data_IF_648173104959
#
_entry.id   IF_648173104959
#
_cell.length_a   1.000
_cell.length_b   1.000
_cell.length_c   1.000
_cell.angle_alpha   90.00
_cell.angle_beta   90.00
_cell.angle_gamma   90.00
#
_symmetry.space_group_name_H-M   'P 1'
#
loop_
_entity.id
_entity.type
_entity.pdbx_description
1 polymer ?
2 branched ?
3 branched ?
4 non-polymer ?
#
# COMPACT_ATOMS: atom_id res chain seq x y z
N UNK A 3 -12.61 -44.83 -23.79
CA UNK A 3 -12.42 -45.46 -25.10
C UNK A 3 -11.39 -44.68 -25.92
N UNK A 4 -10.62 -43.84 -25.22
CA UNK A 4 -9.63 -42.98 -25.86
C UNK A 4 -8.39 -43.81 -26.17
N UNK A 5 -8.02 -43.85 -27.45
CA UNK A 5 -6.89 -44.67 -27.87
C UNK A 5 -5.58 -44.19 -27.24
N UNK A 6 -4.75 -45.15 -26.81
CA UNK A 6 -3.45 -44.80 -26.25
C UNK A 6 -2.61 -44.01 -27.24
N UNK A 7 -2.69 -44.36 -28.53
CA UNK A 7 -1.95 -43.61 -29.55
C UNK A 7 -2.36 -42.15 -29.58
N UNK A 8 -3.64 -41.86 -29.31
CA UNK A 8 -4.09 -40.48 -29.26
C UNK A 8 -3.54 -39.77 -28.03
N UNK A 9 -3.63 -40.42 -26.86
CA UNK A 9 -3.06 -39.87 -25.63
C UNK A 9 -1.59 -39.50 -25.83
N UNK A 10 -0.85 -40.33 -26.58
CA UNK A 10 0.54 -40.04 -26.85
C UNK A 10 0.69 -38.80 -27.73
N UNK A 11 -0.17 -38.67 -28.75
CA UNK A 11 -0.11 -37.46 -29.57
C UNK A 11 -0.50 -36.22 -28.77
N UNK A 12 -1.47 -36.37 -27.86
CA UNK A 12 -1.78 -35.29 -26.94
C UNK A 12 -0.58 -34.95 -26.06
N UNK A 13 0.23 -35.96 -25.70
CA UNK A 13 1.41 -35.71 -24.89
C UNK A 13 2.49 -35.00 -25.69
N UNK A 14 2.74 -35.46 -26.92
CA UNK A 14 3.63 -34.75 -27.84
C UNK A 14 3.19 -33.30 -28.00
N UNK A 15 1.90 -33.10 -28.31
CA UNK A 15 1.37 -31.77 -28.55
C UNK A 15 1.47 -30.90 -27.30
N UNK A 16 1.11 -31.46 -26.14
CA UNK A 16 1.15 -30.69 -24.91
C UNK A 16 2.55 -30.35 -24.45
N UNK A 17 3.51 -31.23 -24.70
CA UNK A 17 4.88 -30.99 -24.26
C UNK A 17 5.53 -29.82 -24.99
N UNK A 18 5.04 -29.45 -26.17
CA UNK A 18 5.60 -28.36 -26.93
C UNK A 18 5.10 -27.00 -26.47
N UNK A 19 4.03 -26.95 -25.66
CA UNK A 19 3.59 -25.70 -25.06
C UNK A 19 4.31 -25.39 -23.75
N UNK A 20 5.14 -26.33 -23.26
CA UNK A 20 6.00 -26.04 -22.13
C UNK A 20 7.14 -25.13 -22.55
N UNK A 21 7.63 -25.28 -23.79
CA UNK A 21 8.67 -24.39 -24.29
C UNK A 21 8.15 -22.99 -24.56
N UNK A 22 6.85 -22.83 -24.79
CA UNK A 22 6.29 -21.49 -24.93
C UNK A 22 6.16 -20.79 -23.59
N UNK A 23 6.08 -21.56 -22.51
CA UNK A 23 6.00 -20.96 -21.17
C UNK A 23 7.33 -20.31 -20.78
N UNK A 24 8.44 -21.01 -21.02
CA UNK A 24 9.76 -20.46 -20.70
C UNK A 24 9.96 -19.14 -21.40
N UNK A 25 9.44 -19.01 -22.63
CA UNK A 25 9.49 -17.73 -23.32
C UNK A 25 8.53 -16.73 -22.68
N UNK A 26 7.26 -17.14 -22.49
CA UNK A 26 6.30 -16.26 -21.83
C UNK A 26 6.78 -15.86 -20.44
N UNK A 27 7.43 -16.78 -19.73
CA UNK A 27 7.90 -16.48 -18.39
C UNK A 27 8.92 -15.36 -18.38
N UNK A 28 9.90 -15.43 -19.30
CA UNK A 28 10.91 -14.38 -19.38
C UNK A 28 10.28 -13.04 -19.76
N UNK A 29 9.26 -13.08 -20.62
CA UNK A 29 8.55 -11.85 -20.96
C UNK A 29 7.81 -11.30 -19.75
N UNK A 30 7.21 -12.18 -18.94
CA UNK A 30 6.59 -11.73 -17.70
C UNK A 30 7.56 -11.01 -16.80
N UNK A 31 8.79 -11.53 -16.71
CA UNK A 31 9.83 -10.85 -15.94
C UNK A 31 10.09 -9.46 -16.51
N UNK A 32 10.30 -9.39 -17.83
CA UNK A 32 10.61 -8.11 -18.46
C UNK A 32 9.44 -7.15 -18.42
N UNK A 33 8.21 -7.67 -18.49
CA UNK A 33 7.04 -6.79 -18.38
C UNK A 33 6.92 -6.22 -16.97
N UNK A 34 7.20 -7.03 -15.95
CA UNK A 34 7.16 -6.54 -14.57
C UNK A 34 8.23 -5.47 -14.37
N UNK A 35 9.42 -5.68 -14.95
CA UNK A 35 10.47 -4.66 -14.90
C UNK A 35 9.96 -3.34 -15.44
N UNK A 36 9.22 -3.37 -16.55
CA UNK A 36 8.65 -2.15 -17.11
C UNK A 36 7.75 -1.46 -16.10
N UNK A 37 6.86 -2.23 -15.45
CA UNK A 37 5.90 -1.64 -14.52
C UNK A 37 6.60 -1.06 -13.30
N UNK A 38 7.66 -1.71 -12.81
CA UNK A 38 8.41 -1.18 -11.68
C UNK A 38 9.06 0.13 -12.05
N UNK A 39 9.71 0.18 -13.21
CA UNK A 39 10.35 1.41 -13.67
C UNK A 39 9.33 2.50 -13.94
N UNK A 40 8.14 2.13 -14.43
CA UNK A 40 7.06 3.10 -14.61
C UNK A 40 6.65 3.71 -13.28
N UNK A 41 6.38 2.86 -12.28
CA UNK A 41 6.00 3.33 -10.96
C UNK A 41 7.10 4.19 -10.34
N UNK A 42 8.36 3.88 -10.63
CA UNK A 42 9.46 4.66 -10.08
C UNK A 42 9.41 6.10 -10.58
N UNK A 43 9.15 6.29 -11.87
CA UNK A 43 9.05 7.64 -12.43
C UNK A 43 7.82 8.36 -11.89
N UNK A 44 6.71 7.64 -11.72
CA UNK A 44 5.53 8.23 -11.11
C UNK A 44 5.80 8.64 -9.67
N UNK A 45 6.67 7.90 -8.98
CA UNK A 45 7.09 8.31 -7.65
C UNK A 45 7.90 9.59 -7.69
N UNK A 46 8.78 9.72 -8.69
CA UNK A 46 9.63 10.90 -8.78
C UNK A 46 8.82 12.17 -9.04
N UNK A 47 7.90 12.12 -10.00
CA UNK A 47 7.07 13.28 -10.26
C UNK A 47 6.16 13.59 -9.07
N UNK A 48 5.77 12.56 -8.31
CA UNK A 48 5.01 12.78 -7.10
C UNK A 48 5.87 13.49 -6.05
N UNK A 49 7.14 13.09 -5.95
CA UNK A 49 8.06 13.76 -5.04
C UNK A 49 8.22 15.24 -5.40
N UNK A 50 8.29 15.54 -6.71
CA UNK A 50 8.36 16.94 -7.11
C UNK A 50 7.08 17.69 -6.77
N UNK A 51 5.94 17.00 -6.77
CA UNK A 51 4.69 17.62 -6.32
C UNK A 51 4.74 17.88 -4.83
N UNK A 52 5.34 16.98 -4.06
CA UNK A 52 5.45 17.17 -2.62
C UNK A 52 6.38 18.32 -2.27
N UNK A 53 7.43 18.52 -3.06
CA UNK A 53 8.37 19.60 -2.75
C UNK A 53 7.77 20.97 -3.03
N UNK A 54 6.94 21.07 -4.08
CA UNK A 54 6.19 22.30 -4.29
C UNK A 54 5.12 22.48 -3.22
N UNK A 55 4.43 21.40 -2.86
CA UNK A 55 3.37 21.49 -1.87
C UNK A 55 3.91 21.78 -0.47
N UNK A 56 5.12 21.30 -0.16
CA UNK A 56 5.68 21.54 1.17
C UNK A 56 5.95 23.02 1.39
N UNK A 57 6.50 23.70 0.39
CA UNK A 57 6.79 25.12 0.52
C UNK A 57 5.54 25.91 0.85
N UNK A 58 4.47 25.71 0.06
CA UNK A 58 3.22 26.42 0.28
C UNK A 58 2.69 26.17 1.69
N UNK A 59 2.70 24.92 2.14
CA UNK A 59 2.28 24.60 3.49
C UNK A 59 3.16 25.30 4.52
N UNK A 60 4.49 25.22 4.32
CA UNK A 60 5.42 25.81 5.28
C UNK A 60 5.23 27.32 5.38
N UNK A 61 5.08 27.99 4.25
CA UNK A 61 4.83 29.44 4.27
C UNK A 61 3.55 29.77 5.00
N UNK A 62 2.50 28.97 4.79
CA UNK A 62 1.24 29.21 5.50
C UNK A 62 1.40 28.98 7.00
N UNK A 63 2.27 28.05 7.40
CA UNK A 63 2.43 27.77 8.83
C UNK A 63 3.23 28.87 9.52
N UNK A 64 4.26 29.41 8.87
CA UNK A 64 4.99 30.52 9.49
C UNK A 64 4.08 31.73 9.69
N UNK A 65 3.16 31.97 8.76
CA UNK A 65 2.24 33.08 8.92
C UNK A 65 1.27 32.80 10.06
N UNK A 66 0.78 31.57 10.16
CA UNK A 66 -0.04 31.18 11.29
C UNK A 66 0.73 31.31 12.60
N UNK A 67 1.96 30.79 12.63
CA UNK A 67 2.77 30.86 13.84
C UNK A 67 3.17 32.29 14.15
N UNK A 68 3.43 33.10 13.12
CA UNK A 68 3.69 34.52 13.34
C UNK A 68 2.48 35.21 13.94
N UNK A 69 1.29 34.67 13.74
CA UNK A 69 0.07 35.30 14.23
C UNK A 69 -0.20 34.95 15.68
N UNK A 70 0.10 33.71 16.09
CA UNK A 70 -0.18 33.31 17.47
C UNK A 70 0.79 33.94 18.46
N UNK A 71 2.01 34.25 18.03
CA UNK A 71 2.96 34.91 18.92
C UNK A 71 2.55 36.35 19.19
N UNK A 72 1.94 37.02 18.20
CA UNK A 72 1.40 38.35 18.45
C UNK A 72 0.17 38.32 19.33
N UNK A 73 -0.53 37.19 19.38
CA UNK A 73 -1.68 37.02 20.25
C UNK A 73 -1.29 36.56 21.64
N UNK A 74 -0.05 36.13 21.84
CA UNK A 74 0.45 35.86 23.18
C UNK A 74 1.12 37.08 23.80
N UNK A 75 1.53 38.05 22.97
CA UNK A 75 1.95 39.34 23.50
C UNK A 75 0.81 40.02 24.26
N UNK A 76 -0.44 39.68 23.92
CA UNK A 76 -1.64 40.18 24.60
C UNK A 76 -2.34 38.98 25.22
N UNK A 77 -1.88 38.50 26.38
CA UNK A 77 -2.32 37.20 26.90
C UNK A 77 -3.56 37.20 27.78
N UNK A 78 -4.14 38.35 28.12
CA UNK A 78 -5.24 38.36 29.05
C UNK A 78 -6.56 37.92 28.45
N UNK A 79 -7.45 37.44 29.31
CA UNK A 79 -8.82 37.13 28.93
C UNK A 79 -9.67 38.39 29.06
N UNK A 80 -10.46 38.67 28.02
CA UNK A 80 -11.21 39.92 28.01
C UNK A 80 -12.40 39.85 28.96
N UNK A 81 -13.29 38.89 28.76
CA UNK A 81 -14.42 38.69 29.64
C UNK A 81 -14.00 37.87 30.86
N UNK A 82 -14.55 38.22 32.02
CA UNK A 82 -14.29 37.45 33.24
C UNK A 82 -15.29 36.32 33.43
N UNK A 83 -16.33 36.25 32.60
CA UNK A 83 -17.17 35.05 32.56
C UNK A 83 -16.41 33.88 31.96
N UNK A 84 -15.45 34.16 31.06
CA UNK A 84 -14.60 33.12 30.50
C UNK A 84 -13.98 32.27 31.59
N UNK A 85 -13.43 32.93 32.62
CA UNK A 85 -12.79 32.20 33.72
C UNK A 85 -13.78 31.30 34.44
N UNK A 86 -15.05 31.68 34.49
CA UNK A 86 -16.05 30.85 35.14
C UNK A 86 -16.57 29.75 34.23
N UNK A 87 -16.56 29.97 32.91
CA UNK A 87 -16.90 28.90 31.98
C UNK A 87 -15.80 27.85 31.91
N UNK A 88 -14.56 28.26 32.16
CA UNK A 88 -13.42 27.35 32.09
C UNK A 88 -13.54 26.22 33.13
N UNK A 89 -13.99 26.55 34.34
CA UNK A 89 -14.15 25.57 35.40
C UNK A 89 -15.44 24.76 35.28
N UNK A 90 -16.27 25.07 34.29
CA UNK A 90 -17.38 24.21 33.92
C UNK A 90 -17.16 23.57 32.55
N UNK A 91 -16.28 24.14 31.74
CA UNK A 91 -15.82 23.46 30.53
C UNK A 91 -14.92 22.28 30.85
N UNK A 92 -13.95 22.49 31.75
CA UNK A 92 -12.98 21.44 32.06
C UNK A 92 -13.62 20.15 32.60
N UNK A 93 -14.49 20.19 33.61
CA UNK A 93 -15.07 18.91 34.07
C UNK A 93 -15.87 18.20 33.00
N UNK A 94 -16.58 18.96 32.16
CA UNK A 94 -17.36 18.34 31.09
C UNK A 94 -16.47 17.60 30.11
N UNK A 95 -15.39 18.25 29.67
CA UNK A 95 -14.45 17.61 28.74
C UNK A 95 -13.92 16.29 29.29
N UNK A 96 -13.52 16.29 30.56
CA UNK A 96 -13.02 15.07 31.20
C UNK A 96 -14.02 13.93 31.07
N UNK A 97 -15.31 14.22 31.26
CA UNK A 97 -16.30 13.15 31.28
C UNK A 97 -16.59 12.63 29.89
N UNK A 98 -16.76 13.53 28.91
CA UNK A 98 -17.08 13.09 27.56
C UNK A 98 -15.97 12.24 26.96
N UNK A 99 -14.72 12.52 27.32
CA UNK A 99 -13.61 11.71 26.82
C UNK A 99 -13.51 10.38 27.56
N UNK A 100 -13.62 10.42 28.90
CA UNK A 100 -13.67 9.19 29.67
C UNK A 100 -14.78 8.27 29.17
N UNK A 101 -15.99 8.82 29.02
CA UNK A 101 -17.13 8.05 28.52
C UNK A 101 -16.81 7.43 27.15
N UNK A 102 -16.13 8.19 26.30
CA UNK A 102 -15.78 7.67 24.98
C UNK A 102 -14.81 6.50 25.09
N UNK A 103 -13.70 6.70 25.79
CA UNK A 103 -12.64 5.69 25.83
C UNK A 103 -13.14 4.37 26.42
N UNK A 104 -14.02 4.44 27.41
CA UNK A 104 -14.55 3.22 28.00
C UNK A 104 -15.52 2.52 27.05
N UNK A 105 -16.47 3.28 26.50
CA UNK A 105 -17.44 2.72 25.56
C UNK A 105 -16.75 2.21 24.30
N UNK A 106 -16.07 3.11 23.58
CA UNK A 106 -15.57 2.78 22.25
C UNK A 106 -14.24 2.03 22.32
N UNK A 107 -13.31 2.53 23.14
CA UNK A 107 -11.93 2.07 23.04
C UNK A 107 -11.63 0.88 23.93
N UNK A 108 -11.18 1.13 25.16
CA UNK A 108 -10.52 0.08 25.92
C UNK A 108 -10.59 0.40 27.41
N UNK A 109 -9.69 -0.19 28.18
CA UNK A 109 -9.56 0.08 29.61
C UNK A 109 -8.49 1.13 29.84
N UNK A 110 -8.60 1.83 30.96
CA UNK A 110 -7.83 3.01 31.22
C UNK A 110 -8.61 4.30 31.10
N UNK A 111 -9.94 4.24 31.17
CA UNK A 111 -10.77 5.44 31.08
C UNK A 111 -10.34 6.48 32.10
N UNK A 112 -10.23 6.08 33.37
CA UNK A 112 -9.83 7.02 34.41
C UNK A 112 -8.42 7.55 34.21
N UNK A 113 -7.53 6.74 33.64
CA UNK A 113 -6.18 7.20 33.36
C UNK A 113 -6.20 8.38 32.38
N UNK A 114 -7.00 8.26 31.33
CA UNK A 114 -7.11 9.35 30.35
C UNK A 114 -7.70 10.60 31.00
N UNK A 115 -8.80 10.43 31.74
CA UNK A 115 -9.45 11.57 32.37
C UNK A 115 -8.54 12.30 33.34
N UNK A 116 -7.69 11.55 34.04
CA UNK A 116 -6.73 12.16 34.96
C UNK A 116 -5.68 12.97 34.18
N UNK A 117 -5.09 12.37 33.15
CA UNK A 117 -4.09 13.07 32.35
C UNK A 117 -4.67 14.32 31.71
N UNK A 118 -5.96 14.32 31.39
CA UNK A 118 -6.58 15.49 30.78
C UNK A 118 -6.75 16.62 31.79
N UNK A 119 -7.32 16.30 32.96
CA UNK A 119 -7.53 17.30 33.99
C UNK A 119 -6.23 17.97 34.40
N UNK A 120 -5.14 17.19 34.44
CA UNK A 120 -3.84 17.76 34.80
C UNK A 120 -3.37 18.75 33.74
N UNK A 121 -3.49 18.38 32.46
CA UNK A 121 -3.08 19.28 31.38
C UNK A 121 -3.99 20.51 31.32
N UNK A 122 -5.29 20.32 31.49
CA UNK A 122 -6.22 21.44 31.44
C UNK A 122 -6.03 22.42 32.60
N UNK A 123 -5.47 21.97 33.72
CA UNK A 123 -5.15 22.88 34.81
C UNK A 123 -3.89 23.69 34.52
N UNK A 124 -2.92 23.09 33.84
CA UNK A 124 -1.78 23.83 33.30
C UNK A 124 -2.12 24.58 32.03
N UNK A 125 -3.41 24.78 31.77
CA UNK A 125 -3.92 25.47 30.60
C UNK A 125 -4.87 26.57 31.03
N UNK A 126 -5.22 27.44 30.09
CA UNK A 126 -6.07 28.59 30.33
C UNK A 126 -7.20 28.62 29.31
N UNK A 127 -8.30 29.30 29.61
CA UNK A 127 -9.37 29.43 28.61
C UNK A 127 -9.00 30.34 27.45
N UNK A 128 -7.97 31.18 27.62
CA UNK A 128 -7.47 31.97 26.50
C UNK A 128 -6.91 31.08 25.41
N UNK A 129 -6.08 30.09 25.81
CA UNK A 129 -5.57 29.09 24.88
C UNK A 129 -6.69 28.43 24.09
N UNK A 130 -7.82 28.17 24.75
CA UNK A 130 -8.99 27.65 24.05
C UNK A 130 -9.58 28.69 23.11
N UNK A 131 -9.74 29.92 23.61
CA UNK A 131 -10.37 30.99 22.85
C UNK A 131 -9.63 31.27 21.54
N UNK A 132 -8.29 31.21 21.57
CA UNK A 132 -7.48 31.45 20.38
C UNK A 132 -7.25 30.17 19.57
N UNK A 133 -8.07 29.13 19.79
CA UNK A 133 -7.92 27.84 19.10
C UNK A 133 -6.48 27.33 19.18
N UNK A 134 -5.90 27.43 20.38
CA UNK A 134 -4.53 26.98 20.56
C UNK A 134 -4.36 25.49 20.36
N UNK A 135 -5.41 24.71 20.63
CA UNK A 135 -5.35 23.27 20.40
C UNK A 135 -5.18 22.96 18.91
N UNK A 136 -5.92 23.68 18.05
CA UNK A 136 -5.82 23.45 16.62
C UNK A 136 -4.45 23.80 16.07
N UNK A 137 -3.82 24.84 16.63
CA UNK A 137 -2.47 25.22 16.19
C UNK A 137 -1.48 24.11 16.51
N UNK A 138 -1.49 23.64 17.76
CA UNK A 138 -0.59 22.56 18.16
C UNK A 138 -0.89 21.28 17.39
N UNK A 139 -2.17 20.94 17.25
CA UNK A 139 -2.54 19.72 16.53
C UNK A 139 -2.31 19.84 15.03
N UNK A 140 -1.95 21.02 14.53
CA UNK A 140 -1.54 21.20 13.15
C UNK A 140 -0.03 21.17 12.99
N UNK A 141 0.69 21.88 13.87
CA UNK A 141 2.14 21.89 13.83
C UNK A 141 2.72 20.49 14.05
N UNK A 142 2.06 19.68 14.88
CA UNK A 142 2.53 18.32 15.08
C UNK A 142 2.19 17.43 13.89
N UNK A 143 1.01 17.61 13.30
CA UNK A 143 0.67 16.91 12.07
C UNK A 143 1.66 17.25 10.96
N UNK A 144 2.09 18.51 10.90
CA UNK A 144 3.09 18.93 9.92
C UNK A 144 4.41 18.20 10.13
N UNK A 145 4.77 17.95 11.40
CA UNK A 145 6.01 17.23 11.69
C UNK A 145 5.87 15.75 11.40
N UNK A 146 4.71 15.17 11.70
CA UNK A 146 4.47 13.77 11.37
C UNK A 146 4.55 13.55 9.86
N UNK A 147 4.09 14.52 9.07
CA UNK A 147 4.19 14.42 7.63
C UNK A 147 5.64 14.50 7.16
N UNK A 148 6.40 15.45 7.70
CA UNK A 148 7.80 15.58 7.34
C UNK A 148 8.57 14.31 7.69
N UNK A 149 8.26 13.70 8.82
CA UNK A 149 8.90 12.46 9.21
C UNK A 149 8.49 11.31 8.29
N UNK A 150 7.19 11.22 8.00
CA UNK A 150 6.70 10.15 7.13
C UNK A 150 7.38 10.18 5.77
N UNK A 151 7.56 11.37 5.19
CA UNK A 151 8.22 11.45 3.89
C UNK A 151 9.70 11.12 4.02
N UNK A 152 10.36 11.63 5.07
CA UNK A 152 11.76 11.31 5.30
C UNK A 152 11.97 9.79 5.32
N UNK A 153 11.11 9.07 6.05
CA UNK A 153 11.26 7.63 6.16
C UNK A 153 10.94 6.95 4.83
N UNK A 154 9.76 7.22 4.28
CA UNK A 154 9.34 6.64 3.02
C UNK A 154 10.38 6.88 1.91
N UNK A 155 10.82 8.13 1.78
CA UNK A 155 11.75 8.48 0.71
C UNK A 155 13.05 7.71 0.82
N UNK A 156 13.58 7.57 2.04
CA UNK A 156 14.87 6.90 2.21
C UNK A 156 14.73 5.39 2.05
N UNK A 157 13.61 4.82 2.50
CA UNK A 157 13.31 3.42 2.17
C UNK A 157 13.24 3.24 0.66
N UNK A 158 12.59 4.17 -0.04
CA UNK A 158 12.36 4.02 -1.48
C UNK A 158 13.67 4.14 -2.26
N UNK A 159 14.49 5.15 -1.93
CA UNK A 159 15.71 5.38 -2.69
C UNK A 159 16.67 4.20 -2.56
N UNK A 160 16.72 3.58 -1.38
CA UNK A 160 17.56 2.38 -1.22
C UNK A 160 17.07 1.26 -2.13
N UNK A 161 15.77 0.95 -2.06
CA UNK A 161 15.22 -0.10 -2.90
C UNK A 161 15.39 0.24 -4.38
N UNK A 162 15.13 1.49 -4.75
CA UNK A 162 15.33 1.90 -6.14
C UNK A 162 16.77 1.73 -6.57
N UNK A 163 17.71 1.90 -5.64
CA UNK A 163 19.13 1.72 -5.98
C UNK A 163 19.44 0.26 -6.26
N UNK A 164 18.98 -0.64 -5.38
CA UNK A 164 19.18 -2.07 -5.60
C UNK A 164 18.52 -2.51 -6.90
N UNK A 165 17.34 -1.96 -7.19
CA UNK A 165 16.55 -2.42 -8.34
C UNK A 165 17.19 -1.94 -9.64
N UNK A 166 17.60 -0.67 -9.69
CA UNK A 166 18.22 -0.15 -10.90
C UNK A 166 19.52 -0.88 -11.22
N UNK A 167 20.26 -1.30 -10.19
CA UNK A 167 21.47 -2.08 -10.42
C UNK A 167 21.13 -3.46 -11.00
N UNK A 168 20.05 -4.08 -10.50
CA UNK A 168 19.62 -5.36 -11.02
C UNK A 168 19.17 -5.26 -12.48
N UNK A 169 18.49 -4.16 -12.82
CA UNK A 169 17.98 -3.97 -14.17
C UNK A 169 19.03 -3.45 -15.14
N UNK A 170 20.27 -3.26 -14.70
CA UNK A 170 21.36 -2.94 -15.60
C UNK A 170 21.92 -4.18 -16.29
N UNK A 171 21.50 -5.36 -15.86
CA UNK A 171 21.87 -6.59 -16.54
C UNK A 171 21.16 -6.70 -17.88
N UNK A 172 21.85 -7.27 -18.87
CA UNK A 172 21.27 -7.39 -20.21
C UNK A 172 20.27 -8.53 -20.31
N UNK A 173 20.15 -9.36 -19.27
CA UNK A 173 19.08 -10.35 -19.24
C UNK A 173 17.72 -9.69 -19.34
N UNK A 174 17.61 -8.45 -18.88
CA UNK A 174 16.34 -7.74 -18.87
C UNK A 174 16.10 -6.93 -20.13
N UNK A 175 17.14 -6.70 -20.94
CA UNK A 175 16.98 -5.98 -22.20
C UNK A 175 16.20 -6.86 -23.17
N UNK A 176 15.12 -6.31 -23.74
CA UNK A 176 14.32 -7.06 -24.69
C UNK A 176 15.16 -7.48 -25.89
N UNK A 177 14.98 -8.73 -26.31
CA UNK A 177 15.67 -9.30 -27.46
C UNK A 177 14.66 -9.84 -28.45
N UNK A 178 15.04 -10.03 -29.71
CA UNK A 178 14.09 -10.58 -30.69
C UNK A 178 13.63 -11.99 -30.38
N UNK A 179 14.48 -12.80 -29.74
CA UNK A 179 14.11 -14.16 -29.37
C UNK A 179 12.79 -14.19 -28.60
N UNK A 180 12.54 -13.16 -27.80
CA UNK A 180 11.31 -13.08 -27.02
C UNK A 180 10.05 -13.08 -27.89
N UNK A 181 10.18 -12.72 -29.17
CA UNK A 181 9.03 -12.61 -30.07
C UNK A 181 9.04 -13.67 -31.17
N UNK A 182 9.96 -14.63 -31.13
CA UNK A 182 9.96 -15.71 -32.11
C UNK A 182 8.69 -16.56 -31.97
N UNK A 183 8.02 -16.82 -33.10
CA UNK A 183 6.81 -17.63 -33.12
C UNK A 183 7.00 -19.01 -33.72
N UNK A 184 8.10 -19.25 -34.42
CA UNK A 184 8.39 -20.55 -35.03
C UNK A 184 9.71 -21.11 -34.53
N UNK A 185 10.77 -20.29 -34.46
CA UNK A 185 12.02 -20.74 -33.86
C UNK A 185 11.87 -20.82 -32.35
N UNK A 186 12.62 -21.72 -31.70
CA UNK A 186 12.45 -21.93 -30.26
C UNK A 186 13.14 -20.83 -29.45
N UNK A 187 12.96 -20.90 -28.14
CA UNK A 187 13.52 -19.97 -27.18
C UNK A 187 14.62 -20.65 -26.40
N UNK A 188 15.63 -19.88 -25.99
CA UNK A 188 16.77 -20.43 -25.25
C UNK A 188 17.20 -19.45 -24.18
N UNK A 189 17.18 -19.90 -22.93
CA UNK A 189 17.68 -19.11 -21.81
C UNK A 189 19.19 -18.95 -21.92
N UNK A 190 19.77 -17.99 -21.19
CA UNK A 190 21.23 -17.84 -21.21
C UNK A 190 21.93 -19.11 -20.73
N UNK A 191 23.12 -19.36 -21.30
CA UNK A 191 23.87 -20.56 -20.95
C UNK A 191 24.18 -20.61 -19.45
N UNK A 192 24.29 -19.45 -18.80
CA UNK A 192 24.71 -19.40 -17.41
C UNK A 192 23.58 -18.90 -16.51
N UNK A 193 22.38 -19.47 -16.65
CA UNK A 193 21.27 -18.98 -15.83
C UNK A 193 21.38 -19.42 -14.39
N UNK A 194 21.98 -20.59 -14.13
CA UNK A 194 22.11 -21.06 -12.76
C UNK A 194 23.02 -20.14 -11.93
N UNK A 195 23.97 -19.48 -12.58
CA UNK A 195 24.89 -18.57 -11.91
C UNK A 195 24.42 -17.12 -11.97
N UNK A 196 23.30 -16.85 -12.65
CA UNK A 196 22.65 -15.55 -12.58
C UNK A 196 21.44 -15.54 -11.65
N UNK A 197 20.86 -16.71 -11.41
CA UNK A 197 19.65 -16.83 -10.61
C UNK A 197 19.85 -16.29 -9.20
N UNK A 198 20.85 -16.82 -8.49
CA UNK A 198 21.07 -16.49 -7.08
C UNK A 198 21.47 -15.03 -6.84
N UNK A 199 22.37 -14.44 -7.65
CA UNK A 199 22.62 -13.00 -7.48
C UNK A 199 21.36 -12.16 -7.63
N UNK A 200 20.58 -12.42 -8.69
CA UNK A 200 19.36 -11.65 -8.92
C UNK A 200 18.39 -11.79 -7.75
N UNK A 201 18.05 -13.04 -7.41
CA UNK A 201 17.04 -13.30 -6.39
C UNK A 201 17.40 -12.62 -5.07
N UNK A 202 18.68 -12.63 -4.70
CA UNK A 202 19.10 -11.96 -3.48
C UNK A 202 18.89 -10.45 -3.59
N UNK A 203 19.18 -9.87 -4.75
CA UNK A 203 18.95 -8.44 -4.94
C UNK A 203 17.47 -8.10 -4.90
N UNK A 204 16.61 -8.99 -5.39
CA UNK A 204 15.17 -8.78 -5.24
C UNK A 204 14.77 -8.89 -3.78
N UNK A 205 15.38 -9.82 -3.04
CA UNK A 205 15.12 -9.93 -1.62
C UNK A 205 15.55 -8.67 -0.87
N UNK A 206 16.71 -8.12 -1.22
CA UNK A 206 17.20 -6.92 -0.55
C UNK A 206 16.32 -5.72 -0.84
N UNK A 207 15.73 -5.65 -2.03
CA UNK A 207 14.82 -4.55 -2.34
C UNK A 207 13.51 -4.71 -1.59
N UNK A 208 13.01 -5.94 -1.47
CA UNK A 208 11.80 -6.19 -0.70
C UNK A 208 11.98 -5.77 0.76
N UNK A 209 13.16 -6.05 1.33
CA UNK A 209 13.44 -5.63 2.69
C UNK A 209 13.41 -4.12 2.82
N UNK A 210 14.14 -3.43 1.93
CA UNK A 210 14.24 -1.97 2.00
C UNK A 210 12.87 -1.31 1.98
N UNK A 211 11.93 -1.88 1.21
CA UNK A 211 10.62 -1.27 1.06
C UNK A 211 9.76 -1.43 2.32
N UNK A 212 9.96 -2.52 3.06
CA UNK A 212 9.08 -2.84 4.19
C UNK A 212 9.11 -1.74 5.24
N UNK A 213 7.94 -1.17 5.52
CA UNK A 213 7.82 -0.12 6.54
C UNK A 213 7.25 -0.70 7.82
N UNK A 234 -14.18 5.32 16.13
CA UNK A 234 -13.04 5.14 15.23
C UNK A 234 -11.85 4.58 16.01
N UNK A 235 -11.13 3.64 15.40
CA UNK A 235 -9.93 3.10 16.04
C UNK A 235 -8.78 4.11 16.02
N UNK A 236 -8.84 5.10 15.14
CA UNK A 236 -7.78 6.11 15.07
C UNK A 236 -7.79 7.01 16.29
N UNK A 237 -8.96 7.53 16.65
CA UNK A 237 -9.05 8.47 17.78
C UNK A 237 -8.66 7.76 19.08
N UNK A 238 -9.01 6.48 19.21
CA UNK A 238 -8.64 5.73 20.41
C UNK A 238 -7.14 5.64 20.57
N UNK A 239 -6.42 5.40 19.47
CA UNK A 239 -4.96 5.40 19.51
C UNK A 239 -4.42 6.75 20.00
N UNK A 240 -5.04 7.84 19.53
CA UNK A 240 -4.56 9.17 19.89
C UNK A 240 -4.83 9.48 21.36
N UNK A 241 -6.05 9.21 21.82
CA UNK A 241 -6.40 9.42 23.23
C UNK A 241 -5.48 8.62 24.14
N UNK A 242 -5.07 7.43 23.70
CA UNK A 242 -4.10 6.65 24.45
C UNK A 242 -2.73 7.32 24.44
N UNK A 243 -2.31 7.81 23.27
CA UNK A 243 -1.00 8.45 23.14
C UNK A 243 -0.92 9.71 23.99
N UNK A 244 -1.84 10.65 23.76
CA UNK A 244 -1.89 11.91 24.49
C UNK A 244 -3.34 12.21 24.82
N UNK A 245 -3.63 12.51 26.09
CA UNK A 245 -4.99 12.83 26.48
C UNK A 245 -5.51 14.08 25.79
N UNK A 246 -4.64 14.86 25.14
CA UNK A 246 -5.09 16.03 24.39
C UNK A 246 -5.98 15.66 23.22
N UNK A 247 -5.97 14.39 22.78
CA UNK A 247 -6.90 13.96 21.76
C UNK A 247 -8.35 14.17 22.19
N UNK A 248 -8.59 14.20 23.51
CA UNK A 248 -9.93 14.49 24.02
C UNK A 248 -10.45 15.83 23.53
N UNK A 249 -9.55 16.79 23.27
CA UNK A 249 -9.97 18.14 22.88
C UNK A 249 -10.57 18.18 21.48
N UNK A 250 -10.68 17.05 20.78
CA UNK A 250 -11.50 17.01 19.59
C UNK A 250 -12.99 17.01 19.94
N UNK A 251 -13.32 16.95 21.22
CA UNK A 251 -14.71 16.86 21.68
C UNK A 251 -15.15 18.14 22.40
N UNK A 252 -14.53 19.28 22.06
CA UNK A 252 -15.01 20.55 22.58
C UNK A 252 -16.46 20.79 22.20
N UNK A 253 -16.85 20.35 21.00
CA UNK A 253 -18.19 20.59 20.49
C UNK A 253 -19.26 20.02 21.41
N UNK A 254 -19.00 18.83 21.97
CA UNK A 254 -20.02 18.16 22.77
C UNK A 254 -20.36 18.95 24.03
N UNK A 255 -19.42 19.71 24.57
CA UNK A 255 -19.61 20.41 25.83
C UNK A 255 -20.03 21.86 25.59
N UNK A 256 -20.98 22.33 26.40
CA UNK A 256 -21.60 23.62 26.16
C UNK A 256 -20.68 24.77 26.53
N UNK A 257 -20.15 24.77 27.76
CA UNK A 257 -19.36 25.89 28.25
C UNK A 257 -18.14 26.17 27.37
N UNK A 258 -17.67 25.17 26.64
CA UNK A 258 -16.44 25.32 25.87
C UNK A 258 -16.70 26.04 24.55
N UNK A 259 -17.74 25.65 23.81
CA UNK A 259 -18.09 26.37 22.60
C UNK A 259 -18.56 27.79 22.89
N UNK A 260 -18.88 28.11 24.15
CA UNK A 260 -19.18 29.47 24.54
C UNK A 260 -17.91 30.27 24.82
N UNK A 261 -16.87 29.62 25.35
CA UNK A 261 -15.57 30.28 25.46
C UNK A 261 -15.06 30.67 24.08
N UNK A 262 -15.34 29.83 23.08
CA UNK A 262 -14.93 30.13 21.71
C UNK A 262 -15.79 31.20 21.05
N UNK A 263 -17.00 31.41 21.56
CA UNK A 263 -17.90 32.41 20.98
C UNK A 263 -17.65 33.82 21.52
N UNK A 264 -16.83 33.96 22.56
CA UNK A 264 -16.72 35.23 23.28
C UNK A 264 -16.18 36.30 22.34
N UNK A 265 -16.93 37.39 22.22
CA UNK A 265 -16.52 38.55 21.46
C UNK A 265 -15.72 39.47 22.37
N UNK A 266 -14.43 39.64 22.07
CA UNK A 266 -13.61 40.62 22.76
C UNK A 266 -13.56 41.95 22.00
N UNK A 267 -14.48 42.16 21.06
CA UNK A 267 -14.40 43.33 20.19
C UNK A 267 -14.57 44.62 20.98
N UNK A 268 -15.49 44.64 21.94
CA UNK A 268 -15.67 45.83 22.76
C UNK A 268 -14.50 46.02 23.71
N UNK A 269 -14.03 44.93 24.33
CA UNK A 269 -13.13 45.02 25.47
C UNK A 269 -11.68 45.20 25.04
N UNK A 270 -11.16 44.28 24.23
CA UNK A 270 -9.80 44.36 23.70
C UNK A 270 -9.87 44.21 22.19
N UNK A 271 -10.13 45.30 21.47
CA UNK A 271 -10.26 45.19 20.00
C UNK A 271 -8.98 44.74 19.31
N UNK A 272 -7.81 44.95 19.91
CA UNK A 272 -6.56 44.52 19.29
C UNK A 272 -6.43 43.00 19.34
N UNK A 273 -6.83 42.38 20.46
CA UNK A 273 -6.83 40.93 20.56
C UNK A 273 -7.79 40.32 19.55
N UNK A 274 -8.99 40.90 19.44
CA UNK A 274 -10.00 40.36 18.54
C UNK A 274 -9.52 40.36 17.10
N UNK A 275 -8.83 41.42 16.68
CA UNK A 275 -8.33 41.48 15.31
C UNK A 275 -7.27 40.43 15.06
N UNK A 276 -6.29 40.32 15.96
CA UNK A 276 -5.25 39.31 15.81
C UNK A 276 -5.83 37.91 15.77
N UNK A 277 -6.87 37.66 16.57
CA UNK A 277 -7.54 36.36 16.54
C UNK A 277 -8.17 36.09 15.18
N UNK A 278 -8.79 37.11 14.59
CA UNK A 278 -9.37 36.96 13.26
C UNK A 278 -8.28 36.75 12.21
N UNK A 279 -7.12 37.39 12.39
CA UNK A 279 -6.02 37.15 11.46
C UNK A 279 -5.48 35.74 11.58
N UNK A 280 -5.39 35.24 12.82
CA UNK A 280 -4.91 33.88 13.05
C UNK A 280 -5.85 32.85 12.43
N UNK A 281 -7.15 32.98 12.67
CA UNK A 281 -8.14 32.05 12.13
C UNK A 281 -8.06 32.00 10.61
N UNK A 282 -7.81 33.15 9.97
CA UNK A 282 -7.65 33.15 8.52
C UNK A 282 -6.44 32.32 8.09
N UNK A 283 -5.27 32.61 8.66
CA UNK A 283 -4.08 31.83 8.33
C UNK A 283 -4.24 30.37 8.72
N UNK A 284 -5.01 30.10 9.77
CA UNK A 284 -5.21 28.73 10.22
C UNK A 284 -5.95 27.91 9.17
N UNK A 285 -7.02 28.46 8.61
CA UNK A 285 -7.80 27.72 7.62
C UNK A 285 -6.99 27.46 6.36
N UNK A 286 -6.13 28.42 5.98
CA UNK A 286 -5.27 28.22 4.81
C UNK A 286 -4.26 27.12 5.08
N UNK A 287 -3.57 27.21 6.23
CA UNK A 287 -2.57 26.20 6.57
C UNK A 287 -3.17 24.81 6.62
N UNK A 288 -4.40 24.69 7.13
CA UNK A 288 -5.04 23.38 7.21
C UNK A 288 -5.38 22.84 5.82
N UNK A 289 -5.87 23.71 4.93
CA UNK A 289 -6.16 23.28 3.56
C UNK A 289 -4.91 22.74 2.89
N UNK A 290 -3.81 23.48 2.97
CA UNK A 290 -2.56 23.05 2.36
C UNK A 290 -1.94 21.85 3.06
N UNK A 291 -2.33 21.59 4.31
CA UNK A 291 -1.84 20.40 5.01
C UNK A 291 -2.62 19.15 4.59
N UNK A 292 -3.93 19.28 4.39
CA UNK A 292 -4.70 18.18 3.85
C UNK A 292 -4.27 17.85 2.42
N UNK A 293 -3.87 18.87 1.66
CA UNK A 293 -3.37 18.64 0.31
C UNK A 293 -2.06 17.86 0.34
N UNK A 294 -1.18 18.19 1.28
CA UNK A 294 0.10 17.47 1.41
C UNK A 294 -0.13 16.03 1.87
N UNK A 295 -1.13 15.82 2.72
CA UNK A 295 -1.40 14.47 3.22
C UNK A 295 -1.94 13.57 2.11
N UNK A 296 -2.70 14.14 1.17
CA UNK A 296 -3.19 13.34 0.05
C UNK A 296 -2.05 12.93 -0.89
N UNK A 297 -1.09 13.82 -1.11
CA UNK A 297 0.09 13.45 -1.88
C UNK A 297 0.92 12.41 -1.14
N UNK A 298 1.06 12.55 0.18
CA UNK A 298 1.77 11.54 0.96
C UNK A 298 1.08 10.19 0.86
N UNK A 299 -0.25 10.18 0.84
CA UNK A 299 -0.99 8.92 0.71
C UNK A 299 -0.79 8.33 -0.68
N UNK A 300 -0.70 9.19 -1.71
CA UNK A 300 -0.39 8.70 -3.05
C UNK A 300 1.01 8.11 -3.11
N UNK A 301 1.96 8.74 -2.43
CA UNK A 301 3.32 8.21 -2.35
C UNK A 301 3.34 6.87 -1.64
N UNK A 302 2.51 6.71 -0.61
CA UNK A 302 2.43 5.44 0.11
C UNK A 302 1.95 4.32 -0.81
N UNK A 303 0.99 4.61 -1.70
CA UNK A 303 0.50 3.60 -2.62
C UNK A 303 1.58 3.19 -3.61
N UNK A 304 2.28 4.17 -4.20
CA UNK A 304 3.42 3.86 -5.07
C UNK A 304 4.41 2.95 -4.35
N UNK A 305 4.55 3.13 -3.04
CA UNK A 305 5.44 2.27 -2.26
C UNK A 305 4.87 0.87 -2.13
N UNK A 306 3.54 0.76 -1.93
CA UNK A 306 2.93 -0.57 -1.83
C UNK A 306 2.88 -1.26 -3.18
N UNK A 307 2.53 -0.55 -4.25
CA UNK A 307 2.60 -1.09 -5.59
C UNK A 307 3.97 -1.71 -5.85
N UNK A 308 5.03 -0.94 -5.60
CA UNK A 308 6.38 -1.41 -5.89
C UNK A 308 6.71 -2.66 -5.08
N UNK A 309 6.22 -2.75 -3.84
CA UNK A 309 6.40 -3.97 -3.06
C UNK A 309 5.60 -5.12 -3.67
N UNK A 310 4.39 -4.85 -4.16
CA UNK A 310 3.59 -5.87 -4.79
C UNK A 310 4.23 -6.36 -6.09
N UNK A 311 4.85 -5.45 -6.85
CA UNK A 311 5.50 -5.84 -8.10
C UNK A 311 6.76 -6.64 -7.85
N UNK A 312 7.53 -6.26 -6.82
CA UNK A 312 8.75 -7.00 -6.51
C UNK A 312 8.43 -8.43 -6.08
N UNK A 313 7.32 -8.61 -5.37
CA UNK A 313 6.91 -9.97 -5.00
C UNK A 313 6.59 -10.80 -6.25
N UNK A 314 5.92 -10.19 -7.23
CA UNK A 314 5.65 -10.88 -8.49
C UNK A 314 6.95 -11.24 -9.20
N UNK A 315 7.88 -10.28 -9.28
CA UNK A 315 9.17 -10.52 -9.90
C UNK A 315 9.86 -11.74 -9.29
N UNK A 316 9.81 -11.85 -7.95
CA UNK A 316 10.38 -13.00 -7.28
C UNK A 316 9.70 -14.28 -7.74
N UNK A 317 8.37 -14.33 -7.69
CA UNK A 317 7.64 -15.53 -8.09
C UNK A 317 7.85 -15.83 -9.57
N UNK A 318 8.07 -14.80 -10.40
CA UNK A 318 8.31 -15.04 -11.82
C UNK A 318 9.70 -15.61 -12.07
N UNK A 319 10.72 -15.08 -11.38
CA UNK A 319 12.07 -15.58 -11.56
C UNK A 319 12.20 -17.02 -11.11
N UNK A 320 11.57 -17.37 -9.99
CA UNK A 320 11.54 -18.76 -9.54
C UNK A 320 10.88 -19.65 -10.58
N UNK A 321 9.77 -19.19 -11.16
CA UNK A 321 9.06 -19.98 -12.16
C UNK A 321 9.93 -20.23 -13.39
N UNK A 322 10.68 -19.20 -13.82
CA UNK A 322 11.63 -19.40 -14.92
C UNK A 322 12.67 -20.45 -14.52
N UNK A 323 13.25 -20.29 -13.33
CA UNK A 323 14.28 -21.23 -12.88
C UNK A 323 13.71 -22.63 -12.70
N UNK A 324 12.53 -22.74 -12.06
CA UNK A 324 11.87 -24.03 -11.91
C UNK A 324 11.68 -24.70 -13.26
N UNK A 325 11.13 -23.96 -14.23
CA UNK A 325 11.00 -24.49 -15.59
C UNK A 325 12.34 -24.89 -16.15
N UNK A 326 13.40 -24.12 -15.86
CA UNK A 326 14.68 -24.35 -16.51
C UNK A 326 15.32 -25.65 -16.06
N UNK A 327 15.30 -25.94 -14.75
CA UNK A 327 15.93 -27.17 -14.28
C UNK A 327 15.10 -28.41 -14.58
N UNK A 328 13.79 -28.24 -14.79
CA UNK A 328 12.92 -29.37 -15.11
C UNK A 328 12.96 -29.72 -16.60
N UNK A 329 13.22 -28.75 -17.47
CA UNK A 329 13.15 -28.97 -18.91
C UNK A 329 14.49 -29.36 -19.53
N UNK A 330 15.57 -29.42 -18.76
CA UNK A 330 16.84 -29.83 -19.32
C UNK A 330 16.89 -31.32 -19.65
N UNK A 331 15.95 -32.11 -19.13
CA UNK A 331 15.89 -33.52 -19.45
C UNK A 331 14.88 -33.84 -20.53
N UNK A 332 15.35 -34.32 -21.68
CA UNK A 332 14.50 -34.59 -22.83
C UNK A 332 14.20 -36.07 -23.03
N UNK A 333 14.52 -36.92 -22.05
CA UNK A 333 14.38 -38.36 -22.22
C UNK A 333 12.94 -38.83 -22.19
N UNK A 334 12.04 -38.05 -21.59
CA UNK A 334 10.62 -38.42 -21.56
C UNK A 334 9.79 -37.15 -21.62
N UNK A 335 8.48 -37.34 -21.85
CA UNK A 335 7.59 -36.21 -22.07
C UNK A 335 7.58 -35.27 -20.88
N UNK A 336 7.67 -33.96 -21.17
CA UNK A 336 7.42 -32.95 -20.15
C UNK A 336 6.00 -33.07 -19.61
N UNK A 337 5.03 -33.13 -20.51
CA UNK A 337 3.62 -33.28 -20.17
C UNK A 337 3.13 -34.59 -20.76
N UNK A 338 2.65 -35.50 -19.91
CA UNK A 338 2.14 -36.79 -20.35
C UNK A 338 0.67 -36.89 -19.97
N UNK A 339 -0.19 -37.10 -20.97
CA UNK A 339 -1.63 -37.23 -20.74
C UNK A 339 -1.91 -38.68 -20.38
N UNK A 340 -2.44 -38.90 -19.17
CA UNK A 340 -2.77 -40.25 -18.71
C UNK A 340 -4.18 -40.65 -19.10
N UNK A 341 -5.16 -39.79 -18.82
CA UNK A 341 -6.57 -40.14 -18.99
C UNK A 341 -7.34 -38.95 -19.54
N UNK A 342 -8.30 -39.24 -20.42
CA UNK A 342 -9.35 -38.31 -20.80
C UNK A 342 -10.69 -38.95 -20.48
N UNK A 343 -11.61 -38.16 -19.93
CA UNK A 343 -12.88 -38.72 -19.50
C UNK A 343 -13.97 -37.64 -19.56
N UNK A 344 -15.22 -38.08 -19.49
CA UNK A 344 -16.37 -37.20 -19.58
C UNK A 344 -17.43 -37.63 -18.59
N UNK A 345 -18.50 -36.84 -18.51
CA UNK A 345 -19.68 -37.20 -17.73
C UNK A 345 -20.35 -38.46 -18.25
N UNK A 346 -19.97 -38.93 -19.44
CA UNK A 346 -20.38 -40.25 -19.90
C UNK A 346 -19.60 -41.34 -19.18
N UNK A 347 -18.28 -41.19 -19.10
CA UNK A 347 -17.41 -42.20 -18.50
C UNK A 347 -17.54 -42.22 -16.98
N UNK A 348 -17.12 -41.14 -16.33
CA UNK A 348 -17.09 -41.10 -14.87
C UNK A 348 -18.45 -40.80 -14.27
N UNK A 349 -19.12 -39.76 -14.77
CA UNK A 349 -20.45 -39.33 -14.35
C UNK A 349 -20.38 -38.59 -13.02
N UNK A 350 -19.24 -38.65 -12.33
CA UNK A 350 -18.95 -37.66 -11.29
C UNK A 350 -18.41 -36.37 -11.91
N UNK A 351 -17.98 -36.44 -13.16
CA UNK A 351 -17.53 -35.27 -13.93
C UNK A 351 -18.73 -34.37 -14.21
N UNK A 352 -18.61 -33.06 -14.06
CA UNK A 352 -19.70 -32.16 -14.49
C UNK A 352 -20.00 -32.32 -15.97
N UNK A 353 -21.21 -31.91 -16.35
CA UNK A 353 -21.78 -32.32 -17.64
C UNK A 353 -21.04 -31.70 -18.82
N UNK A 354 -20.84 -30.39 -18.81
CA UNK A 354 -20.37 -29.70 -19.99
C UNK A 354 -18.86 -29.53 -20.09
N UNK A 355 -18.09 -30.48 -19.56
CA UNK A 355 -16.63 -30.41 -19.56
C UNK A 355 -16.06 -31.81 -19.74
N UNK A 356 -14.79 -31.86 -20.13
CA UNK A 356 -14.01 -33.10 -20.16
C UNK A 356 -12.80 -32.92 -19.26
N UNK A 357 -12.42 -33.99 -18.56
CA UNK A 357 -11.33 -33.95 -17.59
C UNK A 357 -10.12 -34.68 -18.17
N UNK A 358 -8.97 -34.01 -18.16
CA UNK A 358 -7.72 -34.52 -18.68
C UNK A 358 -6.74 -34.63 -17.53
N UNK A 359 -6.28 -35.85 -17.25
CA UNK A 359 -5.30 -36.07 -16.19
C UNK A 359 -3.90 -36.05 -16.80
N UNK A 360 -2.99 -35.33 -16.17
CA UNK A 360 -1.71 -34.98 -16.77
C UNK A 360 -0.59 -35.18 -15.75
N UNK A 361 0.50 -35.82 -16.18
CA UNK A 361 1.71 -35.95 -15.37
C UNK A 361 2.74 -34.95 -15.90
N UNK A 362 2.85 -33.81 -15.25
CA UNK A 362 3.73 -32.72 -15.69
C UNK A 362 5.07 -32.85 -14.99
N UNK A 363 6.13 -33.04 -15.79
CA UNK A 363 7.49 -33.22 -15.28
C UNK A 363 7.57 -34.39 -14.31
N UNK A 364 6.77 -35.43 -14.58
CA UNK A 364 6.71 -36.64 -13.76
C UNK A 364 6.41 -36.33 -12.30
N UNK A 365 5.53 -35.35 -12.09
CA UNK A 365 5.08 -34.99 -10.76
C UNK A 365 3.72 -35.64 -10.50
N UNK A 366 3.17 -35.37 -9.32
CA UNK A 366 1.86 -35.90 -8.96
C UNK A 366 0.85 -35.52 -10.05
N UNK A 367 -0.02 -36.44 -10.46
CA UNK A 367 -0.92 -36.16 -11.59
C UNK A 367 -1.85 -35.00 -11.30
N UNK A 368 -1.93 -34.08 -12.27
CA UNK A 368 -2.81 -32.90 -12.19
C UNK A 368 -4.02 -33.15 -13.08
N UNK A 369 -5.20 -32.77 -12.58
CA UNK A 369 -6.43 -32.92 -13.34
C UNK A 369 -6.87 -31.55 -13.84
N UNK A 370 -7.17 -31.47 -15.14
CA UNK A 370 -7.55 -30.23 -15.80
C UNK A 370 -8.94 -30.39 -16.38
N UNK A 371 -9.77 -29.36 -16.22
CA UNK A 371 -11.14 -29.36 -16.72
C UNK A 371 -11.27 -28.33 -17.83
N UNK A 372 -11.65 -28.79 -19.01
CA UNK A 372 -11.82 -27.92 -20.18
C UNK A 372 -13.24 -28.10 -20.70
N UNK A 373 -13.93 -27.03 -21.10
CA UNK A 373 -15.29 -27.18 -21.63
C UNK A 373 -15.31 -27.92 -22.96
N UNK A 374 -16.44 -28.55 -23.24
CA UNK A 374 -16.58 -29.38 -24.43
C UNK A 374 -16.37 -28.57 -25.70
N UNK A 375 -16.66 -27.26 -25.65
CA UNK A 375 -16.43 -26.42 -26.82
C UNK A 375 -14.94 -26.34 -27.17
N UNK A 376 -14.07 -26.39 -26.17
CA UNK A 376 -12.63 -26.42 -26.40
C UNK A 376 -12.10 -27.84 -26.49
N UNK A 377 -12.87 -28.83 -26.04
CA UNK A 377 -12.40 -30.22 -26.03
C UNK A 377 -12.63 -30.89 -27.39
N UNK A 378 -13.88 -30.91 -27.85
CA UNK A 378 -14.24 -31.62 -29.07
C UNK A 378 -13.69 -30.89 -30.29
N UNK A 379 -12.75 -31.55 -31.00
CA UNK A 379 -12.29 -31.12 -32.32
C UNK A 379 -11.80 -29.67 -32.32
N UNK A 380 -10.99 -29.32 -31.33
CA UNK A 380 -10.39 -28.00 -31.26
C UNK A 380 -8.87 -28.13 -31.24
N UNK A 381 -8.15 -27.44 -32.12
CA UNK A 381 -6.69 -27.53 -32.08
C UNK A 381 -6.09 -26.83 -30.88
N UNK A 382 -6.82 -25.89 -30.27
CA UNK A 382 -6.41 -25.26 -29.03
C UNK A 382 -6.82 -26.08 -27.80
N UNK A 383 -7.04 -27.38 -27.99
CA UNK A 383 -7.36 -28.26 -26.86
C UNK A 383 -6.14 -28.44 -25.96
N UNK A 384 -5.03 -28.92 -26.52
CA UNK A 384 -3.84 -29.16 -25.73
C UNK A 384 -3.13 -27.88 -25.32
N UNK A 385 -3.36 -26.79 -26.04
CA UNK A 385 -2.84 -25.50 -25.58
C UNK A 385 -3.57 -25.05 -24.31
N UNK A 386 -4.88 -25.28 -24.24
CA UNK A 386 -5.64 -24.99 -23.03
C UNK A 386 -5.20 -25.89 -21.88
N UNK A 387 -5.09 -27.20 -22.14
CA UNK A 387 -4.72 -28.15 -21.10
C UNK A 387 -3.34 -27.81 -20.54
N UNK A 388 -2.36 -27.58 -21.43
CA UNK A 388 -1.00 -27.33 -20.98
C UNK A 388 -0.92 -26.06 -20.14
N UNK A 389 -1.56 -24.98 -20.60
CA UNK A 389 -1.52 -23.73 -19.85
C UNK A 389 -2.17 -23.88 -18.49
N UNK A 390 -3.31 -24.58 -18.43
CA UNK A 390 -3.97 -24.81 -17.15
C UNK A 390 -3.12 -25.67 -16.24
N UNK A 391 -2.62 -26.80 -16.76
CA UNK A 391 -1.77 -27.69 -15.96
C UNK A 391 -0.55 -26.96 -15.41
N UNK A 392 0.09 -26.14 -16.24
CA UNK A 392 1.27 -25.42 -15.79
C UNK A 392 0.93 -24.39 -14.71
N UNK A 393 -0.24 -23.76 -14.83
CA UNK A 393 -0.67 -22.82 -13.79
C UNK A 393 -0.81 -23.53 -12.45
N UNK A 394 -1.41 -24.71 -12.43
CA UNK A 394 -1.55 -25.48 -11.19
C UNK A 394 -0.19 -25.90 -10.65
N UNK A 395 0.67 -26.44 -11.53
CA UNK A 395 2.01 -26.83 -11.12
C UNK A 395 2.74 -25.68 -10.46
N UNK A 396 2.63 -24.48 -11.05
CA UNK A 396 3.28 -23.31 -10.50
C UNK A 396 2.78 -22.98 -9.10
N UNK A 397 1.47 -23.19 -8.87
CA UNK A 397 0.91 -22.94 -7.55
C UNK A 397 1.50 -23.89 -6.51
N UNK A 398 1.86 -25.11 -6.91
CA UNK A 398 2.32 -26.12 -5.97
C UNK A 398 3.66 -25.78 -5.33
N UNK A 399 4.43 -24.87 -5.93
CA UNK A 399 5.61 -24.33 -5.27
C UNK A 399 5.76 -22.84 -5.58
#
# INVERSE_FOLDING_TARGET
DQTVSDNELQEMSNQGSKYVNKEIQNAVNGVKQIKTLIEKTNEERKTLLSNLEEAKKKKEDALNETRESETKLKELPGVCNETMMALWEECKPCLKQTCMKFYARVCRSGSGLVGRQLEEFLNQSSPFYFWMNGDRIDSLLENDRQQTHMLDVMQDHFSRASSIIDELFQDRFFTREPQDTYHYLPFSLPHNFHAMFQPFLEMIHEAQQAMDIHFHSPAFQHPPTEFIREGDDDRTVCREIRHNSTGCLRMKDQCDKCREILSVDCSTNNPSQAKLRRELDESLQVAERLTRKYNELLKSYQWKMLNTSSLLEQLNEQFNWVSRLANLTQGEDQYYLRVTTVASHTSDSDVPSGVTEVVVKLFDSDPITVTVPVEVSRKNPKFMETVAEKALQEYRKKHREE
#
